data_IF_188559838044
#
_entry.id   IF_188559838044
#
_cell.length_a   1.000
_cell.length_b   1.000
_cell.length_c   1.000
_cell.angle_alpha   90.00
_cell.angle_beta   90.00
_cell.angle_gamma   90.00
#
_symmetry.space_group_name_H-M   'P 1'
#
loop_
_entity.id
_entity.type
_entity.pdbx_description
1 polymer ?
#
# COMPACT_ATOMS: atom_id res chain seq x y z
N UNK A 1 -8.82 -20.18 5.46
CA UNK A 1 -9.13 -18.45 5.75
C UNK A 1 -7.60 -17.82 4.90
N UNK A 2 -7.91 -16.82 4.30
CA UNK A 2 -6.95 -15.71 4.47
C UNK A 2 -6.15 -14.93 5.33
N UNK A 3 -5.17 -14.46 5.55
CA UNK A 3 -4.24 -14.05 6.22
C UNK A 3 -3.41 -13.14 5.91
N UNK A 4 -3.97 -11.45 6.15
CA UNK A 4 -3.21 -11.24 5.25
C UNK A 4 -2.46 -10.06 6.44
N UNK A 5 -0.94 -9.48 6.34
CA UNK A 5 -0.27 -8.58 6.98
C UNK A 5 0.43 -7.40 6.21
N UNK A 6 0.03 -6.30 7.71
CA UNK A 6 -0.07 -4.79 7.14
C UNK A 6 0.85 -4.33 7.83
N UNK A 7 1.47 -3.03 6.97
CA UNK A 7 3.07 -2.16 7.89
C UNK A 7 2.05 -1.01 7.54
N UNK A 8 2.38 0.13 8.84
CA UNK A 8 2.19 1.48 8.98
C UNK A 8 3.21 1.95 9.87
N UNK A 9 2.81 3.13 9.89
CA UNK A 9 3.80 4.17 10.76
C UNK A 9 2.99 3.87 11.91
N UNK A 10 4.31 4.20 12.69
CA UNK A 10 3.58 4.34 14.69
C UNK A 10 3.25 5.45 15.11
N UNK A 11 2.05 6.05 14.42
CA UNK A 11 1.15 7.20 14.47
C UNK A 11 -0.12 6.92 14.58
N UNK A 12 -1.00 7.73 15.82
CA UNK A 12 -2.84 7.28 15.75
C UNK A 12 -3.50 7.50 14.64
N UNK A 13 -3.14 8.61 13.51
CA UNK A 13 -3.30 8.71 12.31
C UNK A 13 -3.20 7.50 11.39
N UNK A 14 -2.09 6.99 11.21
CA UNK A 14 -1.72 5.79 10.34
C UNK A 14 -1.75 4.45 10.98
N UNK A 15 -2.37 4.29 11.74
CA UNK A 15 -2.75 3.10 12.99
C UNK A 15 -4.01 3.21 12.74
N UNK A 16 -5.01 3.53 13.82
CA UNK A 16 -6.38 3.45 14.03
C UNK A 16 -6.89 3.51 13.23
N UNK A 17 -6.84 4.16 12.00
CA UNK A 17 -7.85 3.47 10.72
C UNK A 17 -7.75 2.29 10.24
N UNK A 18 -6.08 1.86 10.24
CA UNK A 18 -6.18 0.57 9.43
C UNK A 18 -6.77 -0.61 10.24
N UNK A 19 -6.50 -0.48 11.71
CA UNK A 19 -7.25 -1.34 12.20
C UNK A 19 -8.82 -1.60 12.65
N UNK A 20 -9.62 -0.15 12.69
CA UNK A 20 -10.59 -0.27 12.29
C UNK A 20 -11.27 -1.17 10.78
N UNK A 21 -10.41 -1.00 10.08
CA UNK A 21 -11.41 -1.13 8.48
C UNK A 21 -10.54 -2.79 8.67
N UNK A 22 -9.96 -2.90 9.31
CA UNK A 22 -9.37 -4.49 9.07
C UNK A 22 -10.48 -5.07 9.89
N UNK A 23 -10.88 -4.63 11.19
CA UNK A 23 -11.68 -5.58 12.12
C UNK A 23 -13.69 -5.13 11.13
N UNK A 24 -14.16 -4.49 11.23
CA UNK A 24 -14.95 -3.73 9.76
C UNK A 24 -15.09 -4.93 8.60
N UNK A 25 -13.77 -4.67 7.67
CA UNK A 25 -13.76 -5.90 6.70
C UNK A 25 -13.80 -7.25 7.27
N UNK A 26 -12.94 -7.74 8.11
CA UNK A 26 -13.01 -9.06 8.84
C UNK A 26 -14.48 -9.42 8.83
N UNK A 27 -15.29 -8.89 9.74
CA UNK A 27 -16.67 -8.75 10.36
C UNK A 27 -17.76 -8.84 8.91
N UNK A 28 -17.40 -8.45 8.01
CA UNK A 28 -17.95 -8.93 6.24
C UNK A 28 -17.71 -10.04 6.16
N UNK A 29 -16.34 -10.25 6.01
CA UNK A 29 -15.99 -11.22 5.35
C UNK A 29 -14.99 -12.20 6.34
N UNK A 30 -16.10 -12.87 7.22
CA UNK A 30 -15.46 -13.74 7.86
C UNK A 30 -14.24 -15.00 7.45
N UNK A 31 -13.88 -15.27 6.09
CA UNK A 31 -12.87 -15.72 5.41
C UNK A 31 -11.67 -15.42 5.45
N UNK A 32 -11.58 -13.94 6.31
CA UNK A 32 -10.56 -12.70 6.03
C UNK A 32 -10.31 -12.43 6.87
N UNK A 33 -8.95 -12.79 7.30
CA UNK A 33 -8.26 -11.46 8.39
C UNK A 33 -7.34 -11.01 7.85
N UNK A 34 -7.27 -9.86 8.61
CA UNK A 34 -5.97 -8.89 8.11
C UNK A 34 -5.57 -8.11 9.76
N UNK A 35 -4.54 -8.36 9.87
CA UNK A 35 -3.57 -7.76 11.26
C UNK A 35 -2.25 -6.57 10.79
N UNK A 36 -2.07 -5.42 11.61
CA UNK A 36 -1.22 -4.67 11.23
C UNK A 36 -0.38 -4.64 12.30
N UNK A 37 0.87 -4.14 11.66
CA UNK A 37 2.63 -3.51 12.62
C UNK A 37 2.39 -2.33 12.57
N UNK A 38 3.10 -2.28 13.13
CA UNK A 38 3.87 -0.64 13.58
C UNK A 38 5.74 -0.45 12.80
N UNK A 39 6.16 0.22 12.31
CA UNK A 39 7.32 1.15 12.52
C UNK A 39 7.50 2.21 13.17
N UNK A 40 8.62 2.42 13.06
CA UNK A 40 9.00 4.21 13.29
C UNK A 40 8.39 5.10 12.50
N UNK A 41 8.64 6.41 12.77
CA UNK A 41 8.40 7.51 11.36
C UNK A 41 9.57 7.09 10.84
N UNK A 42 10.78 7.26 11.38
CA UNK A 42 11.97 7.33 10.42
C UNK A 42 11.97 5.72 9.77
N UNK A 43 11.63 4.92 10.18
CA UNK A 43 11.70 3.49 9.11
C UNK A 43 10.43 3.90 8.26
N UNK A 44 9.89 4.23 7.90
CA UNK A 44 8.49 4.81 7.52
C UNK A 44 9.12 5.77 6.52
N UNK A 45 9.41 6.42 6.62
CA UNK A 45 10.15 7.24 5.33
C UNK A 45 11.92 6.83 4.89
N UNK A 46 12.50 6.06 5.55
CA UNK A 46 13.86 5.76 5.18
C UNK A 46 13.97 3.60 4.65
N UNK A 47 13.04 3.06 5.01
CA UNK A 47 13.18 1.26 4.82
C UNK A 47 12.61 1.10 3.73
N UNK A 48 13.48 0.54 2.76
CA UNK A 48 13.32 -0.03 1.48
C UNK A 48 11.61 -0.70 1.55
N UNK A 49 11.12 -0.41 0.57
CA UNK A 49 9.70 -1.05 0.32
C UNK A 49 9.57 -2.18 -0.28
N UNK A 50 10.64 -2.45 -1.23
CA UNK A 50 10.96 -3.68 -2.07
C UNK A 50 11.29 -4.57 -0.57
N UNK A 51 11.86 -4.93 0.29
CA UNK A 51 12.15 -5.71 1.56
C UNK A 51 10.79 -5.85 2.56
N UNK A 52 9.95 -4.64 2.44
CA UNK A 52 8.55 -4.74 2.88
C UNK A 52 7.64 -5.60 2.44
N UNK A 53 7.71 -5.52 1.27
CA UNK A 53 6.85 -6.42 0.21
C UNK A 53 7.04 -8.10 -0.18
N UNK A 54 8.65 -8.29 0.83
CA UNK A 54 8.77 -9.99 0.61
C UNK A 54 7.99 -10.08 1.69
N UNK A 55 7.42 -9.86 2.84
CA UNK A 55 6.71 -9.67 4.17
C UNK A 55 5.64 -9.35 4.42
N UNK A 56 4.86 -8.30 3.59
CA UNK A 56 3.29 -7.82 4.24
C UNK A 56 2.64 -7.98 2.97
N UNK A 57 2.01 -8.02 3.20
CA UNK A 57 0.26 -7.95 1.81
C UNK A 57 0.30 -6.61 1.17
N UNK A 58 -0.19 -5.83 2.61
CA UNK A 58 -0.54 -4.36 2.39
C UNK A 58 0.25 -3.69 2.95
N UNK A 59 0.62 -2.34 2.30
CA UNK A 59 1.73 -1.37 2.82
C UNK A 59 1.09 0.15 3.26
N UNK A 60 0.93 0.50 4.35
CA UNK A 60 0.93 2.20 3.99
C UNK A 60 2.23 2.57 3.22
N UNK A 61 2.56 3.35 2.59
CA UNK A 61 3.72 4.15 1.76
C UNK A 61 3.49 6.06 1.66
N UNK A 62 4.54 6.30 1.43
CA UNK A 62 4.26 7.76 1.05
C UNK A 62 5.07 8.15 0.12
N UNK A 63 4.99 9.63 -0.58
CA UNK A 63 5.99 10.03 -1.24
C UNK A 63 7.74 9.89 -0.72
N UNK A 64 8.86 9.79 -1.49
CA UNK A 64 8.58 9.25 -2.65
C UNK A 64 8.83 8.07 -2.90
N UNK A 65 8.34 6.50 -2.18
CA UNK A 65 8.59 5.45 -2.75
C UNK A 65 7.41 5.07 -3.76
N UNK A 66 6.72 5.49 -3.63
CA UNK A 66 5.55 5.37 -4.70
C UNK A 66 6.44 5.50 -6.33
N UNK A 67 7.77 6.18 -6.56
CA UNK A 67 7.88 6.64 -8.53
C UNK A 67 8.99 5.25 -8.11
N UNK A 68 9.77 4.57 -7.08
CA UNK A 68 10.55 3.79 -6.97
C UNK A 68 9.66 2.21 -6.58
N UNK A 69 8.85 2.15 -6.57
CA UNK A 69 7.88 0.94 -6.26
C UNK A 69 7.23 0.46 -8.14
N UNK A 70 6.69 1.88 -8.47
CA UNK A 70 6.45 1.72 -9.75
C UNK A 70 7.75 1.24 -11.06
N UNK A 71 8.60 1.74 -10.64
CA UNK A 71 10.19 1.13 -11.09
C UNK A 71 10.43 -0.09 -10.89
N UNK A 72 10.63 -0.49 -9.70
CA UNK A 72 11.04 -1.81 -9.41
C UNK A 72 10.23 -3.24 -9.34
N UNK A 73 8.98 -2.64 -9.42
CA UNK A 73 7.61 -3.62 -9.52
C UNK A 73 7.47 -4.67 -8.35
N UNK A 74 8.15 -3.94 -7.02
CA UNK A 74 7.46 -4.49 -5.94
C UNK A 74 6.12 -4.63 -5.80
N UNK A 75 5.19 -3.88 -6.04
CA UNK A 75 4.06 -3.98 -5.52
C UNK A 75 3.06 -4.06 -6.80
N UNK A 76 1.80 -4.64 -6.57
CA UNK A 76 0.93 -5.44 -7.02
C UNK A 76 0.36 -3.49 -8.40
N UNK A 77 0.33 -4.24 -9.32
CA UNK A 77 -0.75 -3.05 -10.30
C UNK A 77 -2.24 -2.92 -10.02
N UNK A 78 -2.51 -2.16 -9.46
CA UNK A 78 -4.19 -2.42 -8.62
C UNK A 78 -5.21 -2.20 -10.28
N UNK A 79 -4.87 -1.60 -11.21
CA UNK A 79 -5.52 -1.35 -12.59
C UNK A 79 -5.37 -2.96 -13.14
N UNK A 80 -4.98 -3.74 -12.65
CA UNK A 80 -4.44 -4.85 -13.47
C UNK A 80 -6.10 -6.07 -12.93
N UNK A 81 -6.12 -5.85 -11.79
CA UNK A 81 -7.24 -6.59 -10.85
C UNK A 81 -8.53 -5.91 -10.66
N UNK A 82 -8.56 -4.44 -10.87
CA UNK A 82 -9.89 -4.00 -10.42
C UNK A 82 -10.39 -3.31 -11.90
N UNK A 83 -11.79 -3.90 -12.04
CA UNK A 83 -12.66 -3.76 -13.34
C UNK A 83 -11.97 -2.20 -13.53
N UNK A 84 -12.71 -2.06 -14.97
CA UNK A 84 -12.77 -0.41 -15.87
C UNK A 84 -13.73 0.33 -15.13
N UNK A 85 -14.85 -0.32 -14.20
CA UNK A 85 -16.10 1.05 -13.88
C UNK A 85 -15.17 1.43 -12.64
N UNK A 86 -14.07 0.73 -12.05
CA UNK A 86 -14.02 1.18 -10.55
C UNK A 86 -12.86 2.62 -10.77
N UNK A 87 -12.48 2.90 -12.02
CA UNK A 87 -11.83 3.60 -12.58
C UNK A 87 -12.58 4.90 -13.13
N UNK A 88 -13.66 5.97 -12.36
CA UNK A 88 -14.35 6.81 -13.45
C UNK A 88 -13.60 7.60 -13.77
N UNK A 89 -12.51 8.31 -13.01
CA UNK A 89 -11.87 9.44 -13.54
C UNK A 89 -10.39 8.56 -14.11
N UNK A 90 -10.32 7.78 -15.21
CA UNK A 90 -8.48 8.05 -15.45
C UNK A 90 -7.50 9.77 -16.13
N UNK A 91 -7.30 10.29 -15.05
CA UNK A 91 -6.59 11.34 -15.36
C UNK A 91 -5.17 10.73 -16.06
N UNK A 92 -5.11 10.99 -17.39
CA UNK A 92 -3.41 10.69 -17.55
C UNK A 92 -2.42 11.11 -17.07
N UNK A 93 -2.76 11.60 -16.02
CA UNK A 93 -1.35 12.23 -15.23
C UNK A 93 -1.22 12.27 -13.62
N UNK A 94 -2.54 10.79 -13.11
CA UNK A 94 -2.73 11.14 -11.41
C UNK A 94 -1.27 10.64 -11.25
N UNK A 95 -0.44 9.62 -12.16
CA UNK A 95 0.82 9.46 -11.31
C UNK A 95 1.62 10.12 -12.15
N UNK A 96 2.53 11.04 -11.90
CA UNK A 96 3.44 11.81 -12.15
C UNK A 96 4.23 11.44 -13.56
N UNK A 97 4.46 11.22 -14.22
CA UNK A 97 5.09 10.42 -15.26
C UNK A 97 6.64 10.46 -15.02
N UNK A 98 6.79 9.59 -14.61
CA UNK A 98 8.12 9.13 -14.44
C UNK A 98 8.96 8.89 -16.23
N UNK A 99 9.44 10.24 -16.16
CA UNK A 99 9.69 10.71 -17.35
C UNK A 99 11.55 9.86 -17.53
N UNK A 100 11.87 9.03 -18.05
CA UNK A 100 13.13 9.19 -18.12
C UNK A 100 14.03 10.55 -18.36
N UNK A 101 13.79 11.43 -17.90
CA UNK A 101 15.32 12.19 -18.01
C UNK A 101 16.22 12.04 -18.29
N UNK A 102 16.96 11.61 -19.34
CA UNK A 102 17.61 11.82 -20.19
C UNK A 102 18.29 12.95 -20.08
N UNK A 103 19.24 13.28 -19.26
CA UNK A 103 20.29 14.61 -19.27
C UNK A 103 21.16 14.62 -18.33
#
# INVERSE_FOLDING_TARGET
MIELKGMTWDHARGYDPMVATAQAYTAAHAGVSITWQKRSLKEFGDYPIEKLAESFDLLVIDHPFVGFAAQDGCLVPLDEHLSADFWPNRLPTALGAATPAIL
#
